data_IF_525780130888
#
_entry.id   IF_525780130888
#
_cell.length_a   1.000
_cell.length_b   1.000
_cell.length_c   1.000
_cell.angle_alpha   90.00
_cell.angle_beta   90.00
_cell.angle_gamma   90.00
#
_symmetry.space_group_name_H-M   'P 1'
#
loop_
_entity.id
_entity.type
_entity.pdbx_description
1 polymer ?
#
# COMPACT_ATOMS: atom_id res chain seq x y z
N UNK A 1 -11.12 7.30 -23.96
CA UNK A 1 -11.11 8.48 -23.09
C UNK A 1 -12.08 9.44 -22.34
N UNK A 2 -11.35 10.33 -21.44
CA UNK A 2 -12.34 10.41 -20.55
C UNK A 2 -11.65 11.91 -20.74
N UNK A 3 -12.85 12.61 -20.34
CA UNK A 3 -12.13 14.49 -19.69
C UNK A 3 -11.68 14.04 -18.69
N UNK A 4 -10.25 14.70 -18.41
CA UNK A 4 -9.74 15.45 -16.94
C UNK A 4 -10.42 15.60 -15.79
N UNK A 5 -11.26 16.53 -16.52
CA UNK A 5 -12.56 17.06 -14.89
C UNK A 5 -13.53 15.83 -13.96
N UNK A 6 -13.59 14.81 -15.26
CA UNK A 6 -14.59 13.55 -14.69
C UNK A 6 -13.84 12.70 -13.44
N UNK A 7 -12.53 12.35 -13.98
CA UNK A 7 -11.41 11.36 -13.35
C UNK A 7 -12.66 12.08 -11.50
N UNK A 8 -12.43 10.98 -10.60
CA UNK A 8 -12.11 10.96 -9.10
C UNK A 8 -11.08 10.61 -8.55
N UNK A 9 -11.23 10.63 -7.08
CA UNK A 9 -9.81 9.72 -6.37
C UNK A 9 -10.26 8.30 -6.21
N UNK A 10 -9.29 7.42 -6.82
CA UNK A 10 -9.04 5.96 -6.67
C UNK A 10 -9.31 5.57 -8.52
N UNK A 11 -9.89 6.75 -9.35
CA UNK A 11 -9.35 6.35 -10.37
C UNK A 11 -8.25 6.09 -10.92
N UNK A 12 -7.96 5.01 -12.44
CA UNK A 12 -6.36 5.07 -12.82
C UNK A 12 -6.53 5.52 -14.07
N UNK A 13 -5.80 6.01 -14.39
CA UNK A 13 -5.57 6.63 -15.90
C UNK A 13 -4.09 6.67 -16.23
N UNK A 14 -4.12 6.33 -18.11
CA UNK A 14 -3.08 6.73 -18.63
C UNK A 14 -2.93 7.73 -19.19
N UNK A 15 -1.69 8.57 -19.06
CA UNK A 15 -1.44 9.49 -19.63
C UNK A 15 0.38 9.37 -19.66
N UNK A 16 0.69 10.19 -21.69
CA UNK A 16 2.26 9.86 -21.72
C UNK A 16 2.44 8.59 -21.65
N UNK A 17 2.23 7.30 -21.79
CA UNK A 17 2.60 6.48 -21.55
C UNK A 17 2.59 5.71 -19.81
N UNK A 18 2.23 6.93 -19.27
CA UNK A 18 2.65 6.17 -17.84
C UNK A 18 1.40 5.97 -17.30
N UNK A 19 1.02 5.26 -15.35
CA UNK A 19 0.24 5.06 -15.06
C UNK A 19 0.21 5.44 -13.94
N UNK A 20 -0.95 5.82 -13.53
CA UNK A 20 -1.44 7.03 -12.32
C UNK A 20 -2.42 6.52 -11.67
N UNK A 21 -2.63 6.60 -10.42
CA UNK A 21 -3.88 6.67 -9.90
C UNK A 21 -3.84 8.04 -9.17
N UNK A 22 -5.60 8.73 -9.15
CA UNK A 22 -5.97 9.51 -8.67
C UNK A 22 -5.81 9.44 -7.00
N UNK A 23 -5.33 10.94 -6.31
CA UNK A 23 -5.37 10.60 -5.16
C UNK A 23 -6.18 11.98 -4.91
N UNK A 24 -6.10 12.67 -5.31
CA UNK A 24 -7.36 14.16 -5.00
C UNK A 24 -7.67 14.84 -6.51
N UNK A 25 -8.08 15.56 -6.26
CA UNK A 25 -8.32 16.47 -7.81
C UNK A 25 -9.47 17.89 -7.55
N UNK A 26 -8.61 18.77 -7.64
CA UNK A 26 -8.90 20.41 -7.68
C UNK A 26 -9.36 20.98 -8.63
N UNK A 27 -10.73 21.50 -8.88
CA UNK A 27 -11.14 21.81 -10.39
C UNK A 27 -11.51 23.80 -10.09
N UNK A 28 -10.37 24.06 -10.39
CA UNK A 28 -9.74 25.99 -10.33
C UNK A 28 -10.49 26.31 -11.75
N UNK A 29 -11.93 27.10 -11.43
CA UNK A 29 -12.26 27.69 -12.36
C UNK A 29 -12.28 29.48 -12.16
N UNK A 30 -11.27 29.93 -12.90
CA UNK A 30 -10.86 31.47 -12.66
C UNK A 30 -11.83 32.21 -13.99
N UNK A 31 -13.00 33.13 -13.22
CA UNK A 31 -12.92 34.13 -14.10
C UNK A 31 -12.51 34.25 -15.05
N UNK A 32 -13.22 34.07 -16.52
CA UNK A 32 -12.68 34.16 -17.99
C UNK A 32 -11.36 33.28 -18.60
N UNK A 33 -11.24 32.59 -17.66
CA UNK A 33 -10.27 31.18 -18.50
C UNK A 33 -10.75 29.85 -18.60
N UNK A 34 -10.47 28.93 -18.91
CA UNK A 34 -10.40 27.87 -19.16
C UNK A 34 -9.96 27.03 -17.79
N UNK A 35 -11.30 26.06 -17.06
CA UNK A 35 -11.20 25.34 -15.94
C UNK A 35 -10.09 24.57 -16.04
N UNK A 36 -9.19 24.60 -15.03
CA UNK A 36 -7.83 23.36 -14.61
C UNK A 36 -8.68 22.54 -13.84
N UNK A 37 -7.93 21.19 -14.16
CA UNK A 37 -7.87 20.60 -13.33
C UNK A 37 -6.31 20.29 -11.91
N UNK A 38 -6.49 20.49 -11.46
CA UNK A 38 -5.06 20.07 -10.48
C UNK A 38 -5.37 18.80 -9.89
N UNK A 39 -4.30 17.44 -10.22
CA UNK A 39 -5.20 16.39 -10.04
C UNK A 39 -3.58 15.65 -8.99
N UNK A 40 -3.68 15.44 -7.65
CA UNK A 40 -2.75 14.88 -7.45
C UNK A 40 -2.60 13.08 -7.59
N UNK A 41 -1.37 12.94 -8.17
CA UNK A 41 -1.87 11.57 -8.75
C UNK A 41 -0.24 11.00 -8.25
N UNK A 42 -0.61 9.28 -7.78
CA UNK A 42 0.73 8.56 -8.07
C UNK A 42 0.61 7.98 -8.75
N UNK A 43 1.94 7.69 -9.39
CA UNK A 43 2.69 6.71 -10.64
C UNK A 43 2.73 5.09 -9.73
N UNK A 44 2.02 4.73 -10.18
CA UNK A 44 2.18 2.82 -10.16
C UNK A 44 3.32 1.89 -10.03
N UNK A 45 3.76 2.56 -11.27
CA UNK A 45 5.24 2.05 -11.59
C UNK A 45 6.16 2.39 -10.38
N UNK A 46 6.77 3.97 -10.32
CA UNK A 46 7.85 4.13 -9.64
C UNK A 46 7.17 4.69 -8.55
N UNK A 47 5.89 4.41 -7.71
CA UNK A 47 5.25 4.84 -6.70
C UNK A 47 5.31 6.84 -6.03
N UNK A 48 6.07 7.23 -6.96
CA UNK A 48 6.19 9.09 -6.95
C UNK A 48 4.87 9.54 -6.65
N UNK A 49 4.68 10.29 -5.47
CA UNK A 49 3.53 11.06 -5.60
C UNK A 49 4.10 12.87 -6.27
N UNK A 50 3.11 13.26 -7.15
CA UNK A 50 2.99 14.62 -7.26
C UNK A 50 1.58 15.39 -8.29
N UNK A 51 1.49 16.70 -8.21
CA UNK A 51 0.28 16.82 -8.70
C UNK A 51 0.75 17.44 -10.60
N UNK A 52 -0.55 17.17 -11.35
CA UNK A 52 -0.52 17.75 -12.59
C UNK A 52 -1.60 18.42 -13.08
N UNK A 53 -1.66 19.16 -13.83
CA UNK A 53 -2.14 20.81 -14.02
C UNK A 53 -2.32 19.78 -15.79
N UNK A 54 -3.85 20.11 -15.67
CA UNK A 54 -4.29 20.21 -16.81
C UNK A 54 -5.58 20.80 -17.30
N UNK A 55 -5.62 21.25 -18.59
CA UNK A 55 -7.07 21.80 -19.13
C UNK A 55 -8.24 21.39 -19.01
N UNK A 56 -9.26 21.58 -18.75
CA UNK A 56 -10.46 21.26 -19.42
C UNK A 56 -10.51 21.04 -20.71
N UNK A 57 -10.97 19.53 -20.99
CA UNK A 57 -10.87 19.30 -22.74
C UNK A 57 -9.79 18.12 -22.58
N UNK A 58 -8.67 17.99 -22.06
CA UNK A 58 -7.37 17.17 -22.14
C UNK A 58 -8.45 15.80 -21.75
N UNK A 59 -7.95 15.30 -22.71
CA UNK A 59 -8.73 13.28 -22.49
C UNK A 59 -7.40 12.70 -22.69
N UNK A 60 -8.10 11.70 -21.71
CA UNK A 60 -7.12 10.49 -20.53
C UNK A 60 -7.11 9.48 -20.76
N UNK A 61 -6.71 8.26 -21.42
CA UNK A 61 -7.32 6.89 -21.07
C UNK A 61 -7.50 6.24 -19.56
N UNK A 62 -9.00 6.04 -19.62
CA UNK A 62 -9.29 5.94 -18.19
C UNK A 62 -8.46 4.06 -18.26
N UNK A 63 -8.13 3.80 -17.29
CA UNK A 63 -7.56 2.45 -17.07
C UNK A 63 -8.59 1.77 -15.88
N UNK A 64 -8.40 0.58 -16.05
CA UNK A 64 -9.26 -0.62 -15.28
C UNK A 64 -8.20 -1.30 -14.82
N UNK A 65 -7.70 -1.78 -13.37
CA UNK A 65 -6.68 -2.43 -13.43
C UNK A 65 -7.59 -3.98 -12.79
N UNK A 66 -6.59 -4.80 -13.05
CA UNK A 66 -7.33 -6.51 -12.37
C UNK A 66 -6.80 -6.43 -11.16
N UNK A 67 -7.63 -6.49 -10.07
CA UNK A 67 -6.75 -6.99 -8.62
C UNK A 67 -7.79 -8.27 -8.16
N UNK A 68 -6.73 -8.67 -8.32
CA UNK A 68 -7.09 -10.44 -7.82
C UNK A 68 -6.62 -10.96 -6.57
N UNK A 69 -7.23 -11.21 -4.99
CA UNK A 69 -7.01 -11.33 -3.71
C UNK A 69 -6.43 -12.37 -3.81
N UNK A 70 -4.89 -12.59 -3.48
CA UNK A 70 -4.07 -13.79 -3.22
C UNK A 70 -3.65 -14.05 -1.50
N UNK A 71 -3.55 -15.22 -1.31
CA UNK A 71 -3.12 -15.26 -0.31
C UNK A 71 -1.32 -15.59 -0.09
N UNK A 72 -0.43 -15.03 0.32
CA UNK A 72 0.85 -15.41 0.98
C UNK A 72 1.27 -16.24 1.35
N UNK A 73 2.07 -17.44 0.33
CA UNK A 73 2.49 -18.71 0.87
C UNK A 73 3.75 -18.95 1.68
N UNK A 74 4.76 -18.82 0.87
CA UNK A 74 5.95 -18.86 1.08
C UNK A 74 7.07 -17.90 0.34
N UNK A 75 8.04 -17.96 1.00
CA UNK A 75 9.52 -16.70 -0.06
C UNK A 75 10.30 -18.41 -0.41
N UNK A 76 10.09 -17.99 -1.92
CA UNK A 76 10.85 -18.65 -2.26
C UNK A 76 12.42 -18.54 -2.88
N UNK A 77 13.12 -17.42 -1.92
CA UNK A 77 14.34 -17.15 -2.34
C UNK A 77 14.55 -15.78 -3.18
N UNK A 78 13.88 -15.75 -4.09
CA UNK A 78 14.16 -14.61 -5.46
C UNK A 78 13.30 -13.99 -5.32
N UNK A 79 12.04 -14.86 -5.46
CA UNK A 79 10.33 -14.56 -5.51
C UNK A 79 9.59 -14.66 -4.50
N UNK A 80 8.32 -14.37 -4.62
CA UNK A 80 7.65 -14.63 -3.52
C UNK A 80 6.23 -15.40 -3.98
N UNK A 81 5.80 -16.34 -3.21
CA UNK A 81 5.14 -17.39 -3.65
C UNK A 81 3.53 -16.84 -3.44
N UNK A 82 2.72 -16.18 -4.08
CA UNK A 82 0.81 -16.17 -4.23
C UNK A 82 -0.10 -17.31 -4.68
N UNK A 83 -1.26 -17.35 -3.73
CA UNK A 83 -2.19 -18.38 -4.12
C UNK A 83 -3.44 -17.72 -4.23
N UNK A 84 -4.38 -17.42 -5.62
CA UNK A 84 -5.66 -17.44 -5.68
C UNK A 84 -6.60 -18.54 -4.64
N UNK A 85 -7.46 -17.93 -3.73
CA UNK A 85 -8.22 -18.87 -3.23
C UNK A 85 -8.94 -19.40 -3.89
N UNK A 86 -9.55 -19.02 -4.88
CA UNK A 86 -10.69 -19.18 -5.98
C UNK A 86 -10.31 -20.22 -6.59
N UNK A 87 -9.34 -19.60 -7.75
CA UNK A 87 -8.91 -20.51 -8.75
C UNK A 87 -7.34 -21.50 -8.15
N UNK A 88 -7.32 -21.50 -7.47
CA UNK A 88 -5.86 -22.14 -6.42
C UNK A 88 -4.69 -22.60 -7.86
N UNK A 89 -4.52 -20.89 -8.26
CA UNK A 89 -3.49 -20.25 -9.48
C UNK A 89 -2.60 -20.08 -8.37
N UNK A 90 -1.23 -20.24 -8.55
CA UNK A 90 -0.08 -19.69 -8.08
C UNK A 90 0.60 -18.74 -8.62
N UNK A 91 0.73 -17.43 -8.43
CA UNK A 91 1.61 -16.71 -8.77
C UNK A 91 3.20 -15.83 -7.88
N UNK A 92 4.22 -16.52 -9.13
CA UNK A 92 5.24 -15.83 -8.07
C UNK A 92 5.52 -14.28 -8.76
N UNK A 93 5.77 -13.55 -7.60
CA UNK A 93 6.98 -11.80 -7.73
C UNK A 93 7.73 -11.73 -7.23
N UNK A 94 8.65 -10.97 -8.26
CA UNK A 94 10.47 -11.10 -7.49
C UNK A 94 10.17 -9.86 -6.47
N UNK A 95 11.16 -10.49 -5.57
CA UNK A 95 10.99 -9.60 -4.36
C UNK A 95 11.65 -7.73 -4.44
N UNK A 96 12.34 -8.05 -5.11
CA UNK A 96 13.21 -6.14 -5.85
C UNK A 96 11.50 -5.64 -6.14
N UNK A 97 10.20 -6.17 -6.71
CA UNK A 97 9.00 -5.42 -6.83
C UNK A 97 8.36 -4.72 -5.43
N UNK A 98 8.58 -5.77 -4.45
CA UNK A 98 8.39 -5.54 -2.91
C UNK A 98 8.62 -5.32 -1.70
N UNK A 99 9.93 -4.81 -1.94
CA UNK A 99 10.95 -4.17 -0.87
C UNK A 99 9.93 -3.40 0.27
N UNK A 100 9.14 -2.78 0.09
CA UNK A 100 8.45 -2.19 0.81
C UNK A 100 7.00 -2.95 1.31
N UNK A 101 6.50 -4.19 0.97
CA UNK A 101 5.60 -4.67 1.96
C UNK A 101 5.92 -5.32 2.12
N UNK A 102 7.20 -6.58 1.81
CA UNK A 102 7.91 -7.44 2.73
C UNK A 102 7.70 -7.40 4.10
N UNK A 103 8.17 -6.01 4.80
CA UNK A 103 7.70 -6.69 6.35
C UNK A 103 6.89 -6.38 7.05
N UNK A 104 5.41 -6.38 5.66
CA UNK A 104 4.60 -6.16 6.51
C UNK A 104 3.42 -7.17 6.26
N UNK A 105 3.93 -8.77 5.27
CA UNK A 105 3.60 -9.48 4.71
C UNK A 105 3.36 -10.42 5.43
N UNK A 106 2.95 -10.89 6.44
CA UNK A 106 2.27 -11.75 7.19
C UNK A 106 2.32 -13.56 6.66
N UNK A 107 2.78 -14.24 6.88
CA UNK A 107 2.60 -15.51 6.60
C UNK A 107 0.79 -15.97 6.81
N UNK A 108 0.61 -16.41 5.45
CA UNK A 108 -0.92 -17.37 5.30
C UNK A 108 -1.71 -15.66 5.14
N UNK A 109 -1.20 -14.16 5.10
CA UNK A 109 -1.66 -13.45 4.83
C UNK A 109 -2.44 -12.75 3.55
N UNK A 110 -3.69 -12.19 3.36
CA UNK A 110 -4.41 -11.89 2.36
C UNK A 110 -4.01 -10.87 1.51
N UNK A 111 -3.84 -10.62 0.67
CA UNK A 111 -3.21 -9.42 -0.65
C UNK A 111 -3.74 -9.44 -1.33
N UNK A 112 -3.91 -8.24 -2.08
CA UNK A 112 -4.45 -7.94 -3.27
C UNK A 112 -3.71 -7.55 -4.91
N UNK A 113 -3.69 -8.56 -5.70
CA UNK A 113 -2.50 -8.17 -6.45
C UNK A 113 -3.40 -7.47 -7.92
N UNK A 114 -2.18 -6.52 -8.02
CA UNK A 114 -2.92 -5.35 -8.79
C UNK A 114 -1.81 -5.29 -10.28
N UNK A 115 -2.30 -6.17 -11.57
CA UNK A 115 -2.09 -6.37 -12.48
C UNK A 115 -2.89 -5.60 -13.70
N UNK A 116 -2.33 -4.61 -14.55
CA UNK A 116 -2.60 -4.43 -16.02
C UNK A 116 -1.74 -4.92 -17.45
N UNK A 117 -2.97 -5.35 -17.99
CA UNK A 117 -2.59 -5.56 -19.41
C UNK A 117 -1.18 -7.34 -19.46
N UNK A 118 -1.67 -7.71 -18.46
CA UNK A 118 -0.94 -8.82 -17.80
C UNK A 118 0.49 -8.67 -17.04
N UNK A 119 0.93 -6.94 -17.16
CA UNK A 119 2.34 -7.17 -16.49
C UNK A 119 1.57 -6.13 -14.81
N UNK A 120 2.31 -7.16 -14.30
CA UNK A 120 1.83 -6.60 -12.13
C UNK A 120 2.51 -5.60 -11.76
N UNK A 121 2.24 -4.76 -11.56
CA UNK A 121 2.17 -3.66 -10.88
C UNK A 121 2.87 -3.54 -9.84
N UNK A 122 2.04 -4.46 -9.13
CA UNK A 122 2.90 -4.72 -7.58
C UNK A 122 1.67 -5.45 -6.32
N UNK A 123 1.60 -5.21 -5.06
CA UNK A 123 0.96 -5.97 -4.69
C UNK A 123 0.40 -4.71 -3.76
N UNK A 124 -1.08 -5.13 -3.48
CA UNK A 124 -1.87 -3.67 -2.66
C UNK A 124 -2.34 -4.94 -1.03
N UNK A 125 -1.16 -4.19 -0.24
CA UNK A 125 -1.55 -4.82 1.90
C UNK A 125 -3.40 -4.25 1.65
N UNK A 126 -3.60 -4.79 2.77
CA UNK A 126 -4.75 -3.78 3.79
C UNK A 126 -3.75 -2.84 4.41
N UNK A 127 -4.59 -1.69 4.89
CA UNK A 127 -4.45 -0.71 5.57
C UNK A 127 -3.42 -1.19 7.07
N UNK A 128 -4.41 -1.96 7.41
CA UNK A 128 -3.94 -2.45 8.68
C UNK A 128 -3.62 -4.14 8.76
N UNK A 129 -2.16 -4.40 8.95
CA UNK A 129 -1.66 -6.26 8.93
C UNK A 129 -2.14 -6.54 10.41
N UNK A 130 -2.32 -7.75 10.82
CA UNK A 130 -2.22 -8.19 12.13
C UNK A 130 -0.74 -9.08 11.65
N UNK A 131 0.14 -8.63 12.87
CA UNK A 131 1.20 -9.34 12.96
C UNK A 131 1.90 -9.70 14.52
N UNK A 132 2.44 -10.85 14.99
CA UNK A 132 2.85 -11.07 16.06
C UNK A 132 4.05 -10.83 15.97
N UNK A 133 4.20 -10.38 17.60
CA UNK A 133 5.32 -10.17 18.03
C UNK A 133 6.18 -11.11 18.30
N UNK A 134 7.12 -11.55 18.10
CA UNK A 134 8.44 -12.47 18.08
C UNK A 134 9.39 -12.38 19.29
N UNK A 135 10.03 -11.08 19.55
CA UNK A 135 10.93 -10.65 20.34
C UNK A 135 10.49 -9.05 21.11
N UNK A 136 10.35 -8.45 22.31
CA UNK A 136 10.20 -7.52 22.79
C UNK A 136 11.07 -7.15 23.99
N UNK A 137 11.84 -5.96 24.34
CA UNK A 137 12.20 -5.75 25.31
C UNK A 137 11.57 -5.78 26.81
N UNK A 138 12.05 -5.98 28.02
CA UNK A 138 11.43 -5.75 28.89
C UNK A 138 10.94 -4.91 29.46
N UNK A 139 9.50 -4.92 30.09
CA UNK A 139 8.93 -3.41 30.49
C UNK A 139 9.73 -3.28 31.69
N UNK A 140 10.56 -1.91 31.44
CA UNK A 140 11.19 -0.94 33.13
C UNK A 140 10.18 -0.64 33.87
N UNK A 141 9.84 -0.99 34.77
CA UNK A 141 9.01 -0.57 35.84
C UNK A 141 9.14 0.77 36.01
N UNK A 142 10.02 2.08 35.99
CA UNK A 142 10.60 3.35 36.18
C UNK A 142 10.28 4.25 34.87
N UNK A 143 9.58 3.73 33.87
CA UNK A 143 9.55 4.72 32.87
C UNK A 143 8.14 5.40 32.80
N UNK A 144 7.82 6.25 33.87
CA UNK A 144 6.08 6.46 33.79
C UNK A 144 6.00 8.10 33.19
N UNK A 145 6.83 8.40 32.14
CA UNK A 145 7.02 9.74 32.02
C UNK A 145 5.68 9.23 30.39
N UNK A 146 4.29 9.88 30.56
CA UNK A 146 3.50 9.52 29.36
C UNK A 146 3.92 8.61 28.21
N UNK A 147 3.49 7.55 27.39
CA UNK A 147 4.13 6.98 26.52
C UNK A 147 4.88 6.70 26.28
N UNK A 148 6.04 6.24 27.12
CA UNK A 148 7.09 4.88 26.78
C UNK A 148 6.53 3.93 25.73
N UNK A 149 7.39 4.01 24.97
CA UNK A 149 6.91 2.98 23.61
C UNK A 149 8.30 1.50 23.93
N UNK A 150 8.33 0.42 23.54
CA UNK A 150 9.75 -0.21 23.69
C UNK A 150 9.69 -0.59 22.25
N UNK A 151 11.16 -0.86 22.29
CA UNK A 151 11.14 -1.65 20.56
C UNK A 151 11.09 -3.16 20.51
N UNK A 152 10.11 -3.80 19.67
CA UNK A 152 9.75 -5.24 19.60
C UNK A 152 9.46 -5.70 18.04
N UNK A 153 10.60 -6.70 17.56
CA UNK A 153 10.57 -7.30 16.73
C UNK A 153 9.01 -8.28 16.17
N UNK A 154 9.00 -8.32 14.81
CA UNK A 154 7.91 -8.89 14.92
C UNK A 154 8.21 -10.53 13.64
N UNK A 155 6.95 -11.05 13.40
CA UNK A 155 7.48 -12.85 13.19
C UNK A 155 8.12 -12.24 11.13
N UNK A 156 8.11 -11.13 10.68
CA UNK A 156 8.36 -10.90 10.02
C UNK A 156 9.81 -9.95 9.73
N UNK A 157 10.55 -10.04 11.02
CA UNK A 157 12.04 -9.80 11.64
C UNK A 157 11.85 -7.75 11.23
N UNK A 158 10.30 -7.00 11.15
CA UNK A 158 10.36 -5.91 11.37
C UNK A 158 10.24 -5.30 12.48
N UNK A 159 11.12 -4.54 12.31
CA UNK A 159 11.49 -3.69 13.89
C UNK A 159 10.19 -2.41 14.03
N UNK A 160 9.58 -2.25 15.25
CA UNK A 160 8.99 -1.18 15.47
C UNK A 160 8.66 -1.10 16.85
N UNK A 161 7.84 0.38 16.86
CA UNK A 161 8.07 0.50 18.67
C UNK A 161 6.50 0.57 19.39
N UNK A 162 6.28 -0.26 19.98
CA UNK A 162 5.15 -1.11 20.46
C UNK A 162 4.96 -0.30 22.36
N UNK A 163 3.71 0.00 22.81
CA UNK A 163 3.30 0.06 23.82
C UNK A 163 4.31 -1.07 25.12
N UNK A 164 4.60 -0.40 26.33
CA UNK A 164 4.87 -1.32 27.53
C UNK A 164 4.23 -2.66 27.44
N UNK A 165 3.03 -2.74 27.38
CA UNK A 165 1.99 -3.58 27.85
C UNK A 165 2.23 -4.55 26.10
N UNK A 166 2.58 -4.67 25.58
CA UNK A 166 3.01 -5.58 24.51
C UNK A 166 3.83 -6.31 24.91
N UNK A 167 3.82 -8.40 25.09
CA UNK A 167 4.61 -8.91 25.18
C UNK A 167 4.77 -9.98 24.13
N UNK A 168 5.47 -10.79 24.14
CA UNK A 168 6.21 -11.69 22.89
C UNK A 168 4.79 -12.44 23.03
N UNK A 169 4.31 -12.78 21.52
CA UNK A 169 3.06 -13.31 21.20
C UNK A 169 2.29 -12.84 21.65
N UNK A 170 1.53 -11.32 22.22
CA UNK A 170 0.78 -10.66 21.19
C UNK A 170 0.78 -10.21 19.98
N UNK A 171 -0.49 -10.88 19.40
CA UNK A 171 -0.85 -10.29 18.30
C UNK A 171 -0.99 -8.70 18.25
N UNK A 172 -0.52 -7.78 17.53
CA UNK A 172 -0.45 -6.53 17.23
C UNK A 172 -1.24 -5.78 15.64
N UNK A 173 -1.89 -4.97 15.33
CA UNK A 173 -2.15 -4.47 14.13
C UNK A 173 -1.20 -3.18 14.02
N UNK A 174 -0.21 -3.23 12.73
CA UNK A 174 0.55 -2.32 11.88
C UNK A 174 0.29 -1.83 10.90
N UNK A 175 -0.01 -0.11 11.03
CA UNK A 175 -0.56 0.37 9.48
C UNK A 175 0.66 -0.04 8.93
N UNK A 176 -0.08 -0.07 7.24
CA UNK A 176 1.34 -0.52 6.72
C UNK A 176 2.05 0.75 5.53
N UNK A 177 1.12 2.24 6.19
CA UNK A 177 1.17 3.08 5.64
C UNK A 177 2.32 3.84 6.22
N UNK A 178 2.06 4.12 7.87
CA UNK A 178 3.04 4.59 8.48
C UNK A 178 3.77 3.51 8.98
N UNK A 179 3.61 2.41 8.69
CA UNK A 179 4.44 1.56 9.44
C UNK A 179 4.56 1.37 10.89
N UNK A 180 3.70 2.01 11.25
CA UNK A 180 3.45 2.04 12.60
C UNK A 180 2.31 1.22 13.62
N UNK A 181 3.06 1.41 14.78
CA UNK A 181 1.76 0.46 15.65
C UNK A 181 0.33 1.43 15.74
N UNK A 182 -0.53 0.46 15.52
CA UNK A 182 -2.24 0.87 15.24
C UNK A 182 -2.69 1.00 16.48
N UNK A 183 -2.81 -0.65 16.87
CA UNK A 183 -3.48 -1.25 18.04
C UNK A 183 -3.15 -2.91 18.39
N UNK A 184 -4.19 -3.29 19.48
CA UNK A 184 -4.21 -4.41 19.45
C UNK A 184 -5.10 -5.38 17.97
N UNK A 185 -4.63 -6.34 17.76
CA UNK A 185 -5.13 -7.27 17.00
C UNK A 185 -6.46 -7.79 17.30
#
# INVERSE_FOLDING_TARGET
MINVTELRPGNYFEDEGALYQVLDILLNKTAMRKMVAKIKVKNLRTGAIFELARNSGYGVEEVRLDKKNMQYLYDAGETLCFMDGKTFEQIELPKANLQNEIPYLAPNGEVTIVSYNDEILGIQLPSKVALTVTECEPAVKGDTINSAMKDAVLETGYKLRVPLFVNQGDKISVDTVTGKYDGRA
#
